data_IF_223835209972
#
_entry.id   IF_223835209972
#
_cell.length_a   1.000
_cell.length_b   1.000
_cell.length_c   1.000
_cell.angle_alpha   90.00
_cell.angle_beta   90.00
_cell.angle_gamma   90.00
#
_symmetry.space_group_name_H-M   'P 1'
#
loop_
_entity.id
_entity.type
_entity.pdbx_description
1 polymer ?
#
# COMPACT_ATOMS: atom_id res chain seq x y z
N UNK A 1 27.68 -13.62 5.01
CA UNK A 1 27.30 -12.63 5.53
C UNK A 1 27.72 -13.32 7.10
N UNK A 2 28.80 -12.83 7.95
CA UNK A 2 29.05 -13.32 9.11
C UNK A 2 28.26 -12.62 10.21
N UNK A 3 28.17 -13.20 11.18
CA UNK A 3 27.89 -12.49 12.67
C UNK A 3 28.68 -12.75 13.43
N UNK A 4 28.68 -11.13 13.91
CA UNK A 4 29.75 -10.64 15.10
C UNK A 4 28.89 -11.28 16.60
N UNK A 5 29.66 -12.37 17.12
CA UNK A 5 29.32 -12.63 18.11
C UNK A 5 30.74 -12.53 19.41
N UNK A 6 30.35 -11.48 20.24
CA UNK A 6 31.25 -10.98 21.43
C UNK A 6 31.11 -9.64 21.83
N UNK A 7 31.45 -9.42 23.24
CA UNK A 7 31.26 -8.99 23.93
C UNK A 7 31.44 -7.08 23.64
N UNK A 8 32.36 -6.91 22.87
CA UNK A 8 32.38 -5.58 22.17
C UNK A 8 31.42 -5.92 20.49
N UNK A 9 30.53 -4.89 20.83
CA UNK A 9 29.74 -4.26 19.91
C UNK A 9 30.22 -3.51 18.82
N UNK A 10 30.61 -2.85 17.68
CA UNK A 10 30.93 -1.50 16.89
C UNK A 10 30.36 -1.78 15.24
N UNK A 11 30.12 -0.66 15.04
CA UNK A 11 28.96 -0.82 13.57
C UNK A 11 30.42 -0.04 12.71
N UNK A 12 30.54 0.28 11.18
CA UNK A 12 31.64 0.60 10.43
C UNK A 12 32.21 -0.05 9.42
N UNK A 13 33.34 0.52 9.00
CA UNK A 13 33.87 -0.54 8.03
C UNK A 13 35.93 -0.33 8.62
N UNK A 14 36.05 -1.36 8.09
CA UNK A 14 37.33 -1.51 8.58
C UNK A 14 38.23 -2.64 7.56
N UNK A 15 39.04 -2.05 6.65
CA UNK A 15 39.82 -2.13 5.35
C UNK A 15 38.57 -2.88 4.77
N UNK A 16 38.66 -3.99 4.47
CA UNK A 16 37.52 -4.53 3.14
C UNK A 16 36.20 -5.25 4.14
N UNK A 17 36.46 -4.51 5.20
CA UNK A 17 34.96 -5.68 6.06
C UNK A 17 33.99 -4.62 6.59
N UNK A 18 32.53 -4.69 5.95
CA UNK A 18 31.66 -3.50 6.99
C UNK A 18 30.59 -4.08 7.78
N UNK A 19 30.91 -3.60 9.20
CA UNK A 19 29.94 -3.97 10.22
C UNK A 19 28.82 -2.68 10.27
N UNK A 20 27.45 -3.15 10.40
CA UNK A 20 26.40 -2.61 10.05
C UNK A 20 24.85 -3.59 11.35
N UNK A 21 24.33 -2.94 11.88
CA UNK A 21 23.31 -3.47 12.60
C UNK A 21 22.01 -3.97 11.65
N UNK A 22 21.46 -5.29 11.93
CA UNK A 22 20.58 -6.15 10.81
C UNK A 22 19.66 -6.02 12.22
N UNK A 23 18.02 -6.41 12.22
CA UNK A 23 17.61 -6.57 13.40
C UNK A 23 17.94 -6.88 14.77
N UNK A 24 18.45 -5.66 15.07
CA UNK A 24 19.05 -5.99 16.50
C UNK A 24 20.69 -6.28 16.35
N UNK A 25 21.34 -7.23 15.43
CA UNK A 25 22.42 -8.03 15.25
C UNK A 25 23.47 -7.37 14.75
N UNK A 26 24.76 -7.69 15.01
CA UNK A 26 25.90 -6.66 14.17
C UNK A 26 26.16 -8.25 13.04
N UNK A 27 25.96 -7.55 12.03
CA UNK A 27 26.48 -8.36 10.76
C UNK A 27 27.59 -7.86 10.12
N UNK A 28 28.35 -8.59 9.51
CA UNK A 28 30.06 -8.19 8.96
C UNK A 28 29.30 -8.88 7.65
N UNK A 29 29.87 -8.03 6.43
CA UNK A 29 29.82 -8.52 5.38
C UNK A 29 31.79 -8.03 4.31
N UNK A 30 31.82 -8.65 3.48
CA UNK A 30 33.06 -7.91 2.48
C UNK A 30 32.38 -6.79 2.03
N UNK A 31 33.62 -5.72 2.02
CA UNK A 31 33.10 -4.83 0.73
C UNK A 31 32.93 -5.65 -0.09
N UNK A 32 32.38 -5.47 -1.04
CA UNK A 32 31.79 -6.30 -2.32
C UNK A 32 30.98 -4.93 -3.03
N UNK A 33 31.75 -4.39 -4.25
CA UNK A 33 30.92 -3.52 -4.56
C UNK A 33 31.10 -2.62 -6.41
N UNK A 34 30.36 -2.33 -6.76
CA UNK A 34 30.58 -1.71 -7.91
C UNK A 34 31.52 -0.38 -7.69
N UNK A 35 32.51 0.21 -7.94
CA UNK A 35 33.06 1.53 -7.72
C UNK A 35 31.99 2.92 -8.49
N UNK A 36 31.22 3.66 -7.67
CA UNK A 36 30.63 4.35 -7.72
C UNK A 36 30.79 5.24 -8.86
N UNK A 37 32.40 5.68 -9.09
CA UNK A 37 32.53 6.40 -10.36
C UNK A 37 32.61 5.33 -11.95
N UNK A 38 32.70 4.34 -11.76
CA UNK A 38 32.87 3.65 -12.49
C UNK A 38 30.75 3.07 -13.05
N UNK A 39 30.05 3.16 -12.70
CA UNK A 39 28.77 3.00 -12.32
C UNK A 39 28.74 4.17 -13.32
N UNK A 40 28.92 5.33 -12.89
CA UNK A 40 28.65 6.97 -13.21
C UNK A 40 29.14 6.86 -15.10
N UNK A 41 30.20 6.52 -15.38
CA UNK A 41 31.08 6.58 -16.56
C UNK A 41 31.25 5.89 -17.17
N UNK A 42 30.82 4.45 -16.94
CA UNK A 42 31.13 3.57 -18.01
C UNK A 42 30.30 2.94 -18.58
N UNK A 43 30.30 2.56 -20.00
CA UNK A 43 29.31 2.03 -20.46
C UNK A 43 28.81 1.07 -20.13
N UNK A 44 28.99 0.07 -20.02
CA UNK A 44 28.93 -1.61 -19.40
C UNK A 44 27.72 -0.93 -18.53
N UNK A 45 27.65 -0.41 -17.62
CA UNK A 45 27.03 0.15 -16.81
C UNK A 45 25.68 0.76 -16.78
N UNK A 46 25.27 1.00 -18.22
CA UNK A 46 24.09 1.90 -18.81
C UNK A 46 22.93 0.96 -17.63
N UNK A 47 22.44 -0.29 -17.75
CA UNK A 47 21.61 -1.11 -16.94
C UNK A 47 21.04 -0.92 -16.05
N UNK A 48 22.96 -0.84 -14.88
CA UNK A 48 22.88 -0.66 -13.97
C UNK A 48 21.66 1.16 -13.32
N UNK A 49 22.66 2.43 -14.47
CA UNK A 49 21.74 3.44 -14.14
C UNK A 49 20.19 3.48 -14.12
N UNK A 50 20.20 2.96 -15.30
CA UNK A 50 18.60 2.91 -15.69
C UNK A 50 17.72 2.35 -14.54
N UNK A 51 18.00 0.88 -14.31
CA UNK A 51 17.21 0.13 -12.96
C UNK A 51 17.40 1.28 -11.79
N UNK A 52 18.48 1.79 -11.38
CA UNK A 52 18.75 2.38 -10.39
C UNK A 52 17.67 4.12 -11.02
N UNK A 53 17.78 4.77 -11.39
CA UNK A 53 16.77 5.87 -11.71
C UNK A 53 15.38 5.62 -11.81
N UNK A 54 15.32 4.25 -12.38
CA UNK A 54 13.59 3.77 -11.95
C UNK A 54 13.71 3.45 -10.78
N UNK A 55 14.34 2.65 -9.69
CA UNK A 55 14.19 2.35 -8.46
C UNK A 55 13.82 3.37 -7.96
N UNK A 56 14.57 4.49 -7.79
CA UNK A 56 14.44 5.88 -7.15
C UNK A 56 13.22 6.31 -7.55
N UNK A 57 12.25 6.28 -8.61
CA UNK A 57 11.13 7.25 -9.08
C UNK A 57 10.29 6.49 -8.41
N UNK A 58 10.46 4.87 -8.62
CA UNK A 58 9.34 4.17 -7.78
C UNK A 58 9.18 4.07 -6.29
N UNK A 59 10.17 4.25 -5.82
CA UNK A 59 10.43 4.86 -4.30
C UNK A 59 9.96 6.03 -3.68
N UNK A 60 10.00 7.32 -4.55
CA UNK A 60 9.59 8.74 -4.41
C UNK A 60 7.77 8.39 -4.58
N UNK A 61 7.61 7.65 -5.19
CA UNK A 61 6.36 7.87 -5.99
C UNK A 61 5.71 6.68 -4.11
N UNK A 62 5.98 5.69 -4.39
CA UNK A 62 5.63 4.84 -2.76
C UNK A 62 5.87 5.50 -1.56
N UNK A 63 6.88 6.49 -1.78
CA UNK A 63 6.48 7.10 -0.21
C UNK A 63 5.48 8.05 -0.51
N UNK A 64 5.25 8.73 -1.08
CA UNK A 64 3.93 9.55 -1.88
C UNK A 64 2.54 9.12 -1.53
N UNK A 65 2.45 8.15 -2.04
CA UNK A 65 1.38 7.27 -2.35
C UNK A 65 0.81 6.65 -0.55
N UNK A 66 2.23 5.83 -0.06
CA UNK A 66 1.80 5.79 1.39
C UNK A 66 1.81 6.72 2.44
N UNK A 67 2.19 8.27 2.29
CA UNK A 67 2.14 9.50 2.95
C UNK A 67 0.56 9.58 2.92
N UNK A 68 -0.06 9.73 1.55
CA UNK A 68 -1.60 9.74 1.36
C UNK A 68 -2.47 8.67 2.01
N UNK A 69 -2.11 7.80 1.93
CA UNK A 69 -2.65 6.64 2.94
C UNK A 69 -2.58 6.20 4.61
N UNK A 70 -1.47 7.40 5.47
CA UNK A 70 -1.21 7.35 6.58
C UNK A 70 -1.70 7.02 7.50
N UNK A 71 -3.04 7.86 7.59
CA UNK A 71 -4.21 7.71 8.62
C UNK A 71 -4.84 6.01 8.28
N UNK A 72 -4.65 5.53 7.64
CA UNK A 72 -5.40 4.36 7.12
C UNK A 72 -4.99 2.95 7.27
N UNK A 73 -3.33 3.37 6.99
CA UNK A 73 -2.23 1.68 6.79
C UNK A 73 -1.53 1.81 8.61
N UNK A 74 -1.30 3.44 9.09
CA UNK A 74 -0.76 3.06 10.48
C UNK A 74 -1.31 2.18 11.33
N UNK A 75 -2.72 2.33 11.12
CA UNK A 75 -3.78 1.52 12.44
C UNK A 75 -3.05 0.18 12.09
N UNK A 76 -3.02 -0.53 10.96
CA UNK A 76 -3.05 -2.10 10.86
C UNK A 76 -1.71 -2.29 10.70
N UNK A 77 -0.51 -1.73 11.51
CA UNK A 77 0.49 -2.12 11.51
C UNK A 77 1.29 -3.06 10.72
N UNK A 78 0.81 -3.01 9.79
CA UNK A 78 1.68 -3.85 8.06
C UNK A 78 3.18 -3.43 8.12
N UNK A 79 3.50 -5.04 8.43
CA UNK A 79 5.10 -5.16 8.40
C UNK A 79 5.57 -4.96 6.73
N UNK A 80 6.25 -4.22 6.83
CA UNK A 80 7.05 -4.33 5.20
C UNK A 80 6.31 -3.19 4.15
N UNK A 81 5.18 -2.29 4.41
CA UNK A 81 4.74 -2.18 3.47
C UNK A 81 5.07 -0.85 2.30
N UNK A 82 6.00 -0.43 2.78
CA UNK A 82 6.98 0.13 1.85
C UNK A 82 7.82 -0.87 1.11
N UNK A 83 7.94 -1.98 0.95
CA UNK A 83 8.44 -2.52 0.29
C UNK A 83 7.28 -3.21 -0.90
N UNK A 84 6.12 -3.67 -0.09
CA UNK A 84 4.88 -4.32 -0.69
C UNK A 84 4.80 -2.75 -2.10
N UNK A 85 4.36 -1.61 -1.72
CA UNK A 85 3.79 -0.47 -2.39
C UNK A 85 5.29 -0.14 -3.42
N UNK A 86 6.36 -0.15 -3.04
CA UNK A 86 7.78 -0.04 -4.18
C UNK A 86 7.65 -1.16 -5.04
N UNK A 87 7.32 -2.35 -4.73
CA UNK A 87 7.30 -3.37 -5.64
C UNK A 87 6.21 -3.43 -6.35
N UNK A 88 4.87 -2.97 -6.35
CA UNK A 88 3.83 -2.40 -7.03
C UNK A 88 4.42 -1.61 -8.01
N UNK A 89 4.89 -0.58 -7.49
CA UNK A 89 5.09 0.64 -8.92
C UNK A 89 6.27 0.14 -9.47
N UNK A 90 7.18 -0.87 -9.13
CA UNK A 90 8.00 -1.53 -10.19
C UNK A 90 7.37 -2.36 -11.18
N UNK A 91 6.25 -2.54 -10.88
CA UNK A 91 5.71 -3.32 -11.51
C UNK A 91 4.77 -2.54 -12.85
N UNK A 92 4.20 -1.55 -12.42
CA UNK A 92 3.24 -0.31 -13.12
C UNK A 92 3.81 0.35 -13.58
N UNK A 93 5.35 0.21 -13.50
CA UNK A 93 6.45 1.61 -14.12
C UNK A 93 6.51 0.86 -15.64
N UNK A 94 6.70 -0.54 -15.64
CA UNK A 94 7.05 -1.81 -16.82
C UNK A 94 5.86 -1.46 -17.64
N UNK A 95 4.79 -1.14 -17.65
CA UNK A 95 3.78 -0.56 -18.75
C UNK A 95 3.63 0.79 -19.24
N UNK A 96 4.85 1.75 -18.96
CA UNK A 96 4.64 2.54 -19.41
C UNK A 96 5.65 2.33 -20.75
N UNK A 97 5.29 2.52 -21.86
CA UNK A 97 5.17 2.28 -23.17
C UNK A 97 5.70 3.50 -24.38
N UNK A 98 5.92 4.83 -23.31
CA UNK A 98 6.05 5.60 -24.18
C UNK A 98 7.52 6.22 -23.84
N UNK A 99 7.92 5.94 -22.65
CA UNK A 99 9.45 6.44 -22.24
C UNK A 99 10.22 4.60 -22.31
N UNK A 100 11.16 5.52 -22.56
CA UNK A 100 12.83 4.60 -23.03
C UNK A 100 12.94 4.30 -21.33
N UNK A 101 13.40 3.44 -21.57
CA UNK A 101 13.89 2.36 -19.88
C UNK A 101 14.92 3.21 -19.45
N UNK A 102 15.05 3.50 -18.08
CA UNK A 102 15.49 4.74 -17.42
C UNK A 102 15.04 5.63 -17.03
N UNK A 103 13.86 5.96 -17.77
CA UNK A 103 12.91 7.42 -17.88
C UNK A 103 11.54 7.00 -17.93
N UNK A 104 11.21 5.85 -17.55
CA UNK A 104 9.93 5.58 -17.79
C UNK A 104 9.24 6.13 -16.35
N UNK A 105 8.14 6.30 -16.35
CA UNK A 105 7.37 6.80 -15.49
C UNK A 105 6.23 6.07 -14.56
N UNK A 106 5.86 6.39 -13.11
CA UNK A 106 4.71 5.19 -12.86
C UNK A 106 3.29 6.01 -13.29
N UNK A 107 3.24 7.05 -13.49
CA UNK A 107 2.22 7.79 -13.47
C UNK A 107 1.51 7.40 -15.42
N UNK A 108 2.72 7.09 -16.35
CA UNK A 108 2.04 6.98 -17.38
C UNK A 108 2.49 4.70 -17.55
N UNK A 109 2.58 4.35 -17.11
CA UNK A 109 1.84 2.94 -16.37
C UNK A 109 0.85 3.08 -16.11
N UNK A 110 0.47 3.63 -15.36
CA UNK A 110 -0.44 4.30 -14.29
C UNK A 110 -1.68 3.95 -15.32
N UNK A 111 -1.83 5.55 -16.59
CA UNK A 111 -2.82 5.36 -17.44
C UNK A 111 -3.42 4.08 -18.06
N UNK A 112 -2.68 3.15 -18.17
CA UNK A 112 -2.88 1.94 -18.96
C UNK A 112 -3.66 1.03 -17.93
N UNK A 113 -4.53 0.52 -18.56
CA UNK A 113 -5.71 -0.75 -18.78
C UNK A 113 -4.64 -1.72 -16.80
N UNK A 114 -3.36 -2.60 -17.78
CA UNK A 114 -2.47 -3.09 -16.86
C UNK A 114 -2.33 -2.40 -15.23
N UNK A 115 -1.76 -1.17 -15.55
CA UNK A 115 -1.91 -0.15 -14.43
C UNK A 115 -2.84 -0.03 -13.00
N UNK A 116 -3.92 -0.07 -13.93
CA UNK A 116 -5.23 -0.32 -13.32
C UNK A 116 -5.48 -1.77 -12.31
N UNK A 117 -5.45 -2.68 -13.24
CA UNK A 117 -5.43 -4.28 -12.85
C UNK A 117 -4.67 -4.37 -11.98
N UNK A 118 -3.09 -4.27 -12.20
CA UNK A 118 -2.00 -4.34 -10.86
C UNK A 118 -2.51 -3.44 -9.48
N UNK A 119 -3.49 -2.45 -9.68
CA UNK A 119 -3.63 -1.80 -8.46
C UNK A 119 -5.01 -2.30 -7.84
N UNK A 120 -5.64 -2.87 -8.20
CA UNK A 120 -6.84 -3.33 -7.81
C UNK A 120 -6.61 -4.71 -7.39
N UNK A 121 -5.45 -5.47 -8.30
CA UNK A 121 -5.52 -6.92 -7.37
C UNK A 121 -4.22 -6.48 -6.12
N UNK A 122 -3.73 -5.20 -5.92
CA UNK A 122 -2.60 -4.89 -4.94
C UNK A 122 -3.64 -5.68 -3.46
N UNK A 123 -2.44 -6.16 -2.82
CA UNK A 123 -2.85 -6.62 -1.26
C UNK A 123 -1.77 -5.87 -0.12
N UNK A 124 -2.08 -4.38 0.56
CA UNK A 124 -1.50 -4.65 1.28
C UNK A 124 -0.81 -4.77 2.14
N UNK A 125 -1.55 -6.11 3.10
CA UNK A 125 -0.86 -6.99 3.72
C UNK A 125 -0.94 -8.27 3.01
N UNK A 126 0.42 -8.92 2.75
CA UNK A 126 0.46 -10.62 2.42
C UNK A 126 -0.13 -11.53 3.14
N UNK A 127 0.27 -11.08 4.18
CA UNK A 127 0.00 -12.41 5.45
C UNK A 127 -1.50 -12.17 6.19
N UNK A 128 -1.92 -11.51 5.54
CA UNK A 128 -3.50 -10.90 5.94
C UNK A 128 -4.28 -10.82 4.42
N UNK A 129 -4.78 -10.87 3.53
CA UNK A 129 -5.13 -10.89 2.53
C UNK A 129 -6.51 -10.18 2.95
N UNK A 130 -7.27 -9.43 2.00
CA UNK A 130 -7.83 -8.62 2.13
C UNK A 130 -9.75 -9.86 2.16
N UNK A 131 -9.68 -10.79 1.04
CA UNK A 131 -10.98 -11.61 0.63
C UNK A 131 -10.98 -12.42 2.20
N UNK A 132 -9.66 -12.73 2.65
CA UNK A 132 -9.97 -13.90 3.85
C UNK A 132 -10.37 -13.45 5.27
N UNK A 133 -11.08 -12.62 5.25
CA UNK A 133 -11.60 -12.22 6.52
C UNK A 133 -13.26 -10.94 5.84
N UNK A 134 -12.96 -10.73 4.54
CA UNK A 134 -13.92 -10.03 4.05
C UNK A 134 -14.29 -10.76 2.40
N UNK A 135 -14.88 -11.93 2.40
CA UNK A 135 -14.66 -12.54 1.82
C UNK A 135 -16.38 -12.39 1.19
N UNK A 136 -16.88 -11.01 0.58
CA UNK A 136 -17.86 -10.58 -0.30
C UNK A 136 -17.59 -10.05 -1.27
N UNK A 137 -18.82 -9.74 -2.35
CA UNK A 137 -18.47 -8.72 -3.61
C UNK A 137 -19.19 -7.46 -3.47
N UNK A 138 -18.67 -6.51 -4.11
CA UNK A 138 -18.63 -5.14 -4.14
C UNK A 138 -18.84 -4.92 -5.66
N UNK A 139 -19.87 -3.73 -5.55
CA UNK A 139 -20.14 -3.19 -6.75
C UNK A 139 -19.39 -1.50 -6.49
N UNK A 140 -18.52 -0.58 -7.55
CA UNK A 140 -18.22 0.73 -7.53
C UNK A 140 -18.54 1.05 -8.97
N UNK A 141 -19.04 2.35 -8.74
CA UNK A 141 -19.24 3.14 -9.98
C UNK A 141 -18.89 4.39 -9.54
N UNK A 142 -17.74 5.13 -10.47
CA UNK A 142 -17.39 6.14 -10.18
C UNK A 142 -18.28 6.98 -10.93
N UNK A 143 -18.91 6.89 -11.25
CA UNK A 143 -20.36 8.05 -12.22
C UNK A 143 -21.16 8.40 -11.82
N UNK A 144 -21.68 7.24 -11.04
CA UNK A 144 -23.02 7.43 -10.06
C UNK A 144 -22.72 7.64 -8.35
N UNK A 145 -21.26 7.89 -8.14
CA UNK A 145 -20.95 8.10 -6.83
C UNK A 145 -21.17 6.83 -6.24
N UNK A 146 -21.40 5.64 -6.80
CA UNK A 146 -21.67 4.40 -5.42
C UNK A 146 -20.62 3.42 -5.27
N UNK A 147 -20.96 3.01 -4.20
CA UNK A 147 -20.12 1.68 -3.66
C UNK A 147 -21.08 0.92 -2.63
N UNK A 148 -21.08 -0.18 -3.05
CA UNK A 148 -21.72 -1.00 -2.22
C UNK A 148 -21.60 -2.28 -2.07
N UNK A 149 -21.93 -3.78 -0.81
CA UNK A 149 -21.75 -4.73 -0.63
C UNK A 149 -22.66 -5.68 -1.03
N UNK A 150 -22.22 -6.51 -1.95
CA UNK A 150 -23.41 -7.65 -1.89
C UNK A 150 -23.15 -8.69 -1.10
N UNK A 151 -24.62 -9.41 -0.80
CA UNK A 151 -24.91 -10.56 0.01
C UNK A 151 -23.92 -10.60 1.65
N UNK A 152 -23.93 -9.37 1.99
CA UNK A 152 -23.16 -8.86 3.52
C UNK A 152 -23.72 -9.67 4.31
N UNK A 153 -23.38 -10.72 4.99
CA UNK A 153 -23.43 -11.31 6.31
C UNK A 153 -22.56 -11.21 7.55
N UNK A 154 -22.98 -11.26 8.26
CA UNK A 154 -22.24 -10.80 10.00
C UNK A 154 -21.59 -12.50 10.33
N UNK A 155 -22.43 -13.40 9.72
CA UNK A 155 -21.99 -15.02 10.45
C UNK A 155 -20.85 -15.44 9.15
N UNK A 156 -20.81 -14.45 7.85
CA UNK A 156 -19.71 -14.99 6.78
C UNK A 156 -18.20 -14.27 7.02
N UNK A 157 -18.43 -13.11 7.86
CA UNK A 157 -17.09 -12.25 8.17
C UNK A 157 -16.32 -12.88 9.35
N UNK A 158 -14.76 -13.14 9.02
CA UNK A 158 -14.16 -13.41 9.54
C UNK A 158 -13.16 -12.68 10.58
N UNK A 159 -13.95 -12.45 11.46
CA UNK A 159 -14.45 -11.90 12.71
C UNK A 159 -12.94 -12.07 14.00
N UNK A 160 -12.44 -11.83 14.70
CA UNK A 160 -11.17 -11.82 15.64
C UNK A 160 -12.00 -12.15 17.09
N UNK A 161 -11.45 -13.00 17.28
CA UNK A 161 -11.99 -13.33 18.94
C UNK A 161 -12.39 -12.02 19.70
N UNK A 162 -13.53 -11.83 20.38
CA UNK A 162 -13.92 -10.64 21.16
C UNK A 162 -14.39 -9.55 20.03
N UNK A 163 -14.61 -9.65 18.95
CA UNK A 163 -15.26 -8.21 18.26
C UNK A 163 -16.81 -8.43 18.37
N UNK A 164 -16.95 -7.55 18.95
CA UNK A 164 -18.12 -7.48 18.96
C UNK A 164 -19.05 -6.42 17.58
N UNK A 165 -18.54 -5.69 17.00
CA UNK A 165 -18.91 -5.10 15.61
C UNK A 165 -17.69 -4.66 14.82
N UNK A 166 -18.00 -4.28 13.33
CA UNK A 166 -17.47 -4.31 12.15
C UNK A 166 -17.37 -3.15 12.14
N UNK A 167 -16.83 -2.05 11.94
CA UNK A 167 -16.48 -0.74 11.15
C UNK A 167 -15.71 -0.64 9.70
N UNK A 168 -17.27 -0.05 9.10
CA UNK A 168 -16.70 -0.27 7.24
C UNK A 168 -16.65 1.36 7.01
N UNK A 169 -15.83 1.71 6.27
CA UNK A 169 -16.08 3.16 5.81
C UNK A 169 -15.11 3.11 3.96
N UNK A 170 -15.39 3.78 3.36
CA UNK A 170 -15.23 4.14 2.39
C UNK A 170 -14.18 5.95 1.94
N UNK A 171 -13.30 5.58 1.10
CA UNK A 171 -12.36 6.92 0.80
C UNK A 171 -12.30 7.39 -0.40
N UNK A 172 -12.37 8.41 -0.74
CA UNK A 172 -11.35 8.99 -2.17
C UNK A 172 -10.25 9.78 -2.08
N UNK A 173 -9.04 9.33 -2.69
CA UNK A 173 -7.88 9.62 -2.41
C UNK A 173 -7.45 10.08 -4.15
N UNK A 174 -7.31 11.01 -4.07
CA UNK A 174 -6.66 11.95 -4.93
C UNK A 174 -5.41 12.22 -4.98
N UNK A 175 -4.65 11.75 -6.31
CA UNK A 175 -3.06 11.94 -6.23
C UNK A 175 -2.93 12.34 -7.18
N UNK A 176 -1.57 13.27 -7.24
CA UNK A 176 -0.72 13.83 -8.95
C UNK A 176 0.43 13.65 -8.62
N UNK A 177 0.69 12.10 -9.04
CA UNK A 177 2.27 11.41 -9.27
C UNK A 177 3.18 12.36 -10.74
N UNK A 178 2.88 13.44 -11.06
CA UNK A 178 3.57 13.91 -11.80
C UNK A 178 4.44 15.07 -11.28
N UNK A 179 3.10 15.85 -10.08
CA UNK A 179 3.72 17.05 -9.60
C UNK A 179 3.60 16.99 -7.90
N UNK A 180 3.50 15.73 -7.53
CA UNK A 180 3.30 15.29 -6.32
C UNK A 180 2.85 16.81 -5.03
N UNK A 181 1.53 16.80 -5.55
CA UNK A 181 1.01 17.69 -5.27
C UNK A 181 0.20 17.61 -3.39
N UNK A 182 -0.28 18.16 -2.55
CA UNK A 182 -0.48 17.43 -1.39
C UNK A 182 -1.95 16.55 -2.03
N UNK A 183 -2.27 15.42 -1.27
CA UNK A 183 -3.17 14.20 -1.54
C UNK A 183 -4.72 15.10 -1.39
N UNK A 184 -5.82 14.87 -1.79
CA UNK A 184 -6.68 15.10 -1.63
C UNK A 184 -7.43 13.88 -0.67
N UNK A 185 -8.19 14.06 0.32
CA UNK A 185 -9.05 12.39 0.81
C UNK A 185 -10.17 13.43 1.22
N UNK A 186 -11.39 12.37 0.95
CA UNK A 186 -12.74 12.37 0.99
C UNK A 186 -13.10 11.32 1.77
N UNK A 187 -13.32 10.80 2.78
CA UNK A 187 -14.13 9.72 3.70
C UNK A 187 -15.34 10.39 3.91
N UNK A 188 -16.43 8.93 3.77
CA UNK A 188 -17.65 8.83 3.84
C UNK A 188 -18.11 8.84 5.51
N UNK A 189 -19.80 8.38 5.41
CA UNK A 189 -19.98 8.69 6.73
C UNK A 189 -19.45 6.96 7.21
N UNK A 190 -19.45 6.58 8.58
CA UNK A 190 -18.77 4.77 9.60
C UNK A 190 -20.23 4.65 8.85
N UNK A 191 -20.13 3.50 8.27
CA UNK A 191 -21.10 2.15 8.85
C UNK A 191 -20.71 1.42 10.01
N UNK A 192 -21.32 1.27 10.50
CA UNK A 192 -21.04 0.24 11.66
C UNK A 192 -22.27 -0.66 12.14
N UNK A 193 -21.48 -1.99 12.03
CA UNK A 193 -22.46 -3.28 12.13
C UNK A 193 -22.23 -3.72 13.71
N UNK A 194 -23.39 -4.43 14.41
CA UNK A 194 -23.35 -5.13 15.63
C UNK A 194 -23.45 -6.43 14.81
N UNK A 195 -21.87 -7.44 14.98
CA UNK A 195 -21.79 -8.82 14.81
C UNK A 195 -22.85 -9.49 15.60
N UNK A 196 -23.52 -9.19 16.64
CA UNK A 196 -24.41 -10.12 17.35
C UNK A 196 -25.85 -10.05 16.60
N UNK A 197 -25.93 -9.21 15.67
CA UNK A 197 -27.12 -8.92 15.13
C UNK A 197 -27.67 -9.83 14.25
N UNK A 198 -28.37 -9.97 14.05
CA UNK A 198 -29.01 -10.67 12.71
C UNK A 198 -29.85 -9.91 12.09
N UNK A 199 -29.92 -8.75 12.15
CA UNK A 199 -30.17 -7.68 11.15
C UNK A 199 -29.43 -7.72 9.74
N UNK A 200 -29.93 -7.80 8.92
CA UNK A 200 -29.43 -8.06 7.25
C UNK A 200 -28.81 -6.24 6.94
N UNK A 201 -28.12 -6.15 6.98
CA UNK A 201 -27.32 -4.67 6.57
C UNK A 201 -26.75 -5.23 5.38
N UNK A 202 -27.09 -3.75 4.22
CA UNK A 202 -26.36 -3.95 3.04
C UNK A 202 -25.39 -2.49 3.28
N UNK A 203 -24.26 -2.98 3.21
CA UNK A 203 -23.23 -1.71 3.24
C UNK A 203 -23.80 -1.23 2.14
N UNK A 204 -23.79 0.35 1.76
CA UNK A 204 -23.84 0.95 0.98
C UNK A 204 -23.12 2.78 1.14
N UNK A 205 -22.15 2.93 0.47
CA UNK A 205 -22.14 4.70 0.36
C UNK A 205 -21.95 5.05 -0.74
N UNK A 206 -22.69 6.44 -0.48
CA UNK A 206 -22.75 7.26 -1.73
C UNK A 206 -21.68 8.37 -1.74
N UNK A 207 -20.55 8.83 -2.46
CA UNK A 207 -19.92 10.08 -2.84
C UNK A 207 -19.77 11.00 -3.82
N UNK A 208 -19.36 11.80 -3.58
CA UNK A 208 -18.95 12.82 -4.56
C UNK A 208 -17.67 12.77 -5.24
N UNK A 209 -17.77 12.60 -7.04
CA UNK A 209 -16.40 12.42 -7.52
C UNK A 209 -16.05 13.68 -7.02
N UNK A 210 -14.38 13.38 -6.85
CA UNK A 210 -13.06 14.07 -6.96
C UNK A 210 -12.57 14.61 -7.81
N UNK A 211 -12.08 15.70 -7.99
CA UNK A 211 -11.35 16.20 -9.60
C UNK A 211 -9.52 15.75 -9.33
N UNK A 212 -9.08 14.98 -9.42
CA UNK A 212 -7.53 14.55 -9.69
C UNK A 212 -6.83 13.74 -10.44
N UNK A 213 -5.53 13.76 -11.09
CA UNK A 213 -5.39 13.25 -11.77
C UNK A 213 -5.12 11.51 -11.35
N UNK A 214 -5.15 11.45 -11.05
CA UNK A 214 -5.67 10.15 -10.04
C UNK A 214 -6.05 9.95 -8.83
N UNK A 215 -7.07 9.03 -9.15
CA UNK A 215 -8.16 8.74 -8.08
C UNK A 215 -8.41 7.26 -7.39
N UNK A 216 -7.86 7.38 -6.23
CA UNK A 216 -8.06 5.90 -5.81
C UNK A 216 -9.45 6.00 -4.58
N UNK A 217 -10.22 4.58 -5.14
CA UNK A 217 -11.23 4.83 -4.34
C UNK A 217 -10.83 3.46 -3.18
N UNK A 218 -10.80 3.69 -1.81
CA UNK A 218 -10.52 2.78 -0.89
C UNK A 218 -11.22 1.99 0.17
N UNK A 219 -11.54 0.96 0.04
CA UNK A 219 -12.29 0.69 0.94
C UNK A 219 -11.76 0.10 2.41
N UNK A 220 -12.41 1.06 3.56
CA UNK A 220 -11.41 -0.01 4.85
C UNK A 220 -12.67 -0.92 5.85
N UNK A 221 -12.05 -1.70 6.26
CA UNK A 221 -12.83 -2.92 7.01
C UNK A 221 -12.27 -3.05 8.73
N UNK A 222 -12.65 -2.71 9.86
CA UNK A 222 -12.17 -2.52 11.25
C UNK A 222 -13.25 -3.36 11.98
N UNK A 223 -12.59 -4.32 12.93
CA UNK A 223 -13.15 -4.62 14.18
C UNK A 223 -12.98 -4.23 15.20
N UNK A 224 -14.02 -3.94 16.10
CA UNK A 224 -13.95 -3.23 17.55
C UNK A 224 -14.81 -4.54 18.42
N UNK A 225 -13.83 -3.59 19.45
CA UNK A 225 -15.10 -4.75 20.47
C UNK A 225 -15.60 -3.44 21.38
N UNK A 226 -16.82 -3.52 21.82
CA UNK A 226 -17.32 -3.28 22.69
C UNK A 226 -17.26 -2.68 23.75
N UNK A 227 -16.67 -1.65 24.82
CA UNK A 227 -16.64 -1.91 26.77
C UNK A 227 -16.99 -1.20 27.22
N UNK A 228 -18.28 -1.40 27.94
CA UNK A 228 -18.93 0.12 28.56
C UNK A 228 -19.44 1.09 27.63
N UNK A 229 -19.82 0.67 26.43
CA UNK A 229 -20.02 1.30 25.47
C UNK A 229 -18.71 2.01 24.87
N UNK A 230 -17.63 2.21 25.10
CA UNK A 230 -16.21 2.81 24.45
C UNK A 230 -16.02 1.60 23.14
N UNK A 231 -15.97 1.50 22.01
CA UNK A 231 -15.49 1.30 20.71
C UNK A 231 -13.85 1.06 20.61
N UNK A 232 -13.16 0.17 20.92
CA UNK A 232 -11.98 -0.58 21.16
C UNK A 232 -11.38 -1.03 20.16
N UNK A 233 -10.43 -0.75 19.40
CA UNK A 233 -10.17 -1.20 17.91
C UNK A 233 -9.19 -2.61 18.19
N UNK A 234 -9.68 -3.74 17.79
CA UNK A 234 -8.76 -5.24 17.59
C UNK A 234 -8.17 -5.59 16.67
N UNK A 235 -7.08 -6.01 16.73
CA UNK A 235 -6.03 -6.73 15.75
C UNK A 235 -7.04 -7.37 14.43
N UNK A 236 -6.87 -7.50 13.36
CA UNK A 236 -7.61 -7.83 12.21
C UNK A 236 -8.22 -6.58 11.35
N UNK A 237 -8.93 -6.76 10.14
CA UNK A 237 -9.24 -5.91 9.23
C UNK A 237 -8.54 -5.49 8.52
N UNK A 238 -8.20 -4.37 7.90
CA UNK A 238 -7.68 -4.00 6.78
C UNK A 238 -8.31 -3.31 5.41
N UNK A 239 -7.61 -3.07 4.43
CA UNK A 239 -7.77 -1.87 3.42
C UNK A 239 -7.46 -2.40 2.13
N UNK A 240 -8.81 -2.25 1.28
CA UNK A 240 -8.33 -2.53 -0.56
C UNK A 240 -8.71 -1.66 -1.10
N UNK A 241 -8.12 -1.37 -2.34
CA UNK A 241 -8.04 -0.31 -3.47
C UNK A 241 -9.67 -1.09 -4.04
N UNK A 242 -10.64 -0.30 -4.39
CA UNK A 242 -11.78 -1.17 -4.92
C UNK A 242 -11.98 -0.26 -6.14
N UNK A 243 -11.16 1.07 -6.49
CA UNK A 243 -11.20 1.53 -8.06
C UNK A 243 -10.27 2.39 -8.14
N UNK A 244 -9.72 2.82 -9.11
CA UNK A 244 -9.16 3.15 -9.55
C UNK A 244 -9.12 4.11 -10.95
N UNK A 245 -9.16 5.56 -10.78
CA UNK A 245 -9.21 6.33 -11.85
C UNK A 245 -8.58 7.19 -12.61
N UNK A 246 -7.96 6.96 -13.31
CA UNK A 246 -6.83 8.28 -14.13
C UNK A 246 -8.17 9.03 -15.21
N UNK A 247 -7.77 10.60 -15.01
CA UNK A 247 -8.08 12.05 -15.31
C UNK A 247 -7.23 11.25 -16.96
N UNK A 248 -7.39 11.96 -18.06
CA UNK A 248 -6.58 12.24 -19.37
C UNK A 248 -6.10 13.41 -19.23
#
# INVERSE_FOLDING_TARGET
>A
MGKLKGIVQFTGSFDNLSFYQLNGKIVVRRKGGFDGEKIKHQANYVRVRENSSEFAHCAKTGKYFRMALIGLLQPLRIAYVHNHVVCLFQKIITFDTVQTRGNRKVFTGLKTEHGHRAVLDFEFDKARSFGRFFPFKWFFDFENGHFSVSNFSTTSLKSPVGATHVRMQFHLIGLDFAGFTPPLLQSNDVVLVDLTSTEDCLPSFSFIPIISPFVFAVFEVQFLQEVNGDFKRLEGGGIKIVGVRSQN
#
